data_IF_010274500715
#
_entry.id   IF_010274500715
#
_cell.length_a   1.000
_cell.length_b   1.000
_cell.length_c   1.000
_cell.angle_alpha   90.00
_cell.angle_beta   90.00
_cell.angle_gamma   90.00
#
_symmetry.space_group_name_H-M   'P 1'
#
loop_
_entity.id
_entity.type
_entity.pdbx_description
1 polymer ?
#
# COMPACT_ATOMS: atom_id res chain seq x y z
N UNK A 1 -19.75 5.15 -10.74
CA UNK A 1 -19.19 5.59 -9.13
C UNK A 1 -17.70 5.57 -9.32
N UNK A 2 -17.19 6.50 -8.78
CA UNK A 2 -15.92 6.28 -9.13
C UNK A 2 -15.44 5.14 -7.76
N UNK A 3 -14.37 4.15 -8.51
CA UNK A 3 -13.78 3.10 -7.72
C UNK A 3 -12.66 3.46 -7.86
N UNK A 4 -11.91 3.77 -6.04
CA UNK A 4 -10.67 3.27 -5.64
C UNK A 4 -10.30 2.26 -4.93
N UNK A 5 -8.90 2.21 -6.02
CA UNK A 5 -8.29 0.96 -5.10
C UNK A 5 -7.11 1.07 -4.92
N UNK A 6 -6.13 0.76 -3.52
CA UNK A 6 -4.94 0.42 -2.83
C UNK A 6 -4.29 -0.24 -3.38
N UNK A 7 -3.49 -0.49 -3.63
CA UNK A 7 -2.16 -1.45 -3.93
C UNK A 7 -1.05 -0.80 -2.82
N UNK A 8 -0.58 -2.11 -2.40
CA UNK A 8 0.86 -1.90 -2.06
C UNK A 8 1.85 -3.47 -2.56
N UNK A 9 3.10 -2.87 -2.83
CA UNK A 9 4.07 -3.68 -3.08
C UNK A 9 5.75 -3.38 -2.67
N UNK A 10 6.28 -4.00 -2.89
CA UNK A 10 7.79 -3.91 -2.38
C UNK A 10 8.31 -2.94 -2.78
N UNK A 11 9.04 -1.68 -2.41
CA UNK A 11 9.81 -1.25 -3.45
C UNK A 11 10.65 -1.00 -4.44
N UNK A 12 10.31 -1.29 -5.60
CA UNK A 12 11.10 -1.58 -6.42
C UNK A 12 12.91 -1.19 -6.61
N UNK A 13 12.93 -0.10 -6.36
CA UNK A 13 14.07 0.54 -5.66
C UNK A 13 14.93 -0.46 -4.69
N UNK A 14 14.52 -0.95 -3.88
CA UNK A 14 15.58 -1.82 -2.74
C UNK A 14 16.26 -2.96 -3.16
N UNK A 15 16.38 -3.07 -4.50
CA UNK A 15 17.50 -4.61 -5.15
C UNK A 15 19.23 -3.62 -4.59
N UNK A 16 19.10 -2.52 -3.98
CA UNK A 16 20.62 -2.28 -3.41
C UNK A 16 20.40 -2.36 -1.84
N UNK A 17 21.89 -3.58 -2.10
CA UNK A 17 22.44 -3.49 -0.53
C UNK A 17 22.91 -2.90 0.27
N UNK A 18 21.34 -2.09 1.43
CA UNK A 18 21.83 -1.03 2.90
C UNK A 18 20.63 -0.31 2.50
N UNK A 19 19.80 -0.27 1.57
CA UNK A 19 18.67 0.49 1.73
C UNK A 19 17.47 -0.56 2.59
N UNK A 20 16.63 0.26 3.41
CA UNK A 20 15.89 -0.02 4.12
C UNK A 20 14.16 -0.16 3.22
N UNK A 21 14.43 -1.74 3.23
CA UNK A 21 13.06 -2.33 2.50
C UNK A 21 12.08 -1.58 3.03
N UNK A 22 11.09 -0.95 1.43
CA UNK A 22 10.17 -0.33 1.77
C UNK A 22 9.43 -0.63 1.13
N UNK A 23 8.11 -0.85 1.91
CA UNK A 23 6.43 -1.13 0.79
C UNK A 23 5.61 0.21 0.09
N UNK A 24 5.95 -0.01 -1.18
CA UNK A 24 4.96 1.11 -1.68
C UNK A 24 3.44 1.05 -1.48
N UNK A 25 2.83 2.31 -1.14
CA UNK A 25 1.53 2.39 -1.29
C UNK A 25 1.00 3.74 -2.50
N UNK A 26 0.02 3.00 -3.08
CA UNK A 26 -0.38 3.52 -4.27
C UNK A 26 -2.21 4.03 -4.24
N UNK A 27 -2.71 4.54 -4.14
CA UNK A 27 -4.00 4.67 -4.32
C UNK A 27 -4.37 5.01 -5.68
N UNK A 28 -5.20 4.55 -6.57
CA UNK A 28 -5.62 4.37 -7.91
C UNK A 28 -7.11 5.16 -8.09
N UNK A 29 -7.57 6.03 -8.92
CA UNK A 29 -8.34 6.57 -9.78
C UNK A 29 -8.49 6.33 -11.32
N UNK A 30 -9.49 4.78 -11.71
CA UNK A 30 -9.39 4.36 -12.79
C UNK A 30 -7.80 4.56 -13.85
N UNK A 31 -7.02 3.73 -12.58
CA UNK A 31 -5.43 3.13 -13.05
C UNK A 31 -4.51 4.36 -12.82
N UNK A 32 -5.05 5.52 -12.75
CA UNK A 32 -4.04 6.93 -12.55
C UNK A 32 -4.20 6.28 -10.94
N UNK A 33 -3.09 7.10 -10.14
CA UNK A 33 -2.25 7.02 -9.04
C UNK A 33 -2.36 8.78 -9.01
N UNK A 34 -3.37 8.55 -8.13
CA UNK A 34 -3.97 10.02 -7.14
C UNK A 34 -3.02 9.91 -5.84
N UNK A 35 -2.88 9.07 -5.17
CA UNK A 35 -2.25 9.35 -3.96
C UNK A 35 -1.09 8.08 -4.31
N UNK A 36 0.06 8.38 -3.09
CA UNK A 36 0.84 7.47 -2.60
C UNK A 36 2.01 8.24 -1.67
N UNK A 37 2.48 6.88 -0.77
CA UNK A 37 3.46 7.10 0.28
C UNK A 37 4.51 5.64 -0.01
N UNK A 38 5.28 5.46 1.14
CA UNK A 38 6.60 4.13 1.21
C UNK A 38 6.46 4.22 2.64
N UNK A 39 6.05 3.48 3.09
CA UNK A 39 6.51 2.88 4.37
C UNK A 39 7.67 1.71 5.06
N UNK A 40 8.61 2.00 5.47
CA UNK A 40 9.98 1.39 5.54
C UNK A 40 9.33 0.10 6.63
N UNK A 41 9.96 -1.13 6.34
CA UNK A 41 9.70 -2.43 6.58
C UNK A 41 10.77 -2.45 7.38
N UNK A 42 11.22 -2.71 8.97
CA UNK A 42 12.26 -2.80 9.52
C UNK A 42 12.18 -4.29 9.79
N UNK A 43 11.25 -4.85 9.06
CA UNK A 43 11.82 -6.30 8.88
C UNK A 43 10.89 -7.14 7.95
N UNK A 44 11.57 -6.73 6.46
CA UNK A 44 10.88 -7.28 5.36
C UNK A 44 10.36 -8.82 5.35
N UNK A 45 10.98 -9.66 5.92
CA UNK A 45 10.14 -10.93 6.20
C UNK A 45 9.16 -11.35 6.76
N UNK A 46 8.31 -10.06 7.14
CA UNK A 46 7.36 -9.99 7.92
C UNK A 46 6.52 -8.94 7.39
N UNK A 47 5.21 -9.22 6.90
CA UNK A 47 4.24 -8.76 6.12
C UNK A 47 3.70 -7.45 7.30
N UNK A 48 3.61 -5.96 6.56
CA UNK A 48 2.71 -5.40 7.58
C UNK A 48 1.93 -5.45 7.73
N UNK A 49 1.24 -6.00 8.96
CA UNK A 49 -0.61 -6.29 9.88
C UNK A 49 -1.23 -5.58 8.58
N UNK A 50 -2.91 -5.75 9.22
CA UNK A 50 -3.97 -4.81 8.25
C UNK A 50 -4.01 -3.68 8.83
N UNK A 51 -3.13 -3.49 10.11
CA UNK A 51 -3.76 -2.20 11.06
C UNK A 51 -2.68 -1.26 10.46
N UNK A 52 -1.57 -1.71 10.16
CA UNK A 52 -0.52 -0.82 9.21
C UNK A 52 -0.76 -0.52 8.47
N UNK A 53 -0.52 -1.07 7.66
CA UNK A 53 -1.57 -0.78 5.89
C UNK A 53 -2.81 -0.04 6.30
N UNK A 54 -3.79 -0.35 6.94
CA UNK A 54 -5.20 0.84 7.27
C UNK A 54 -4.64 2.19 7.85
N UNK A 55 -3.52 2.15 8.52
CA UNK A 55 -2.84 3.55 9.06
C UNK A 55 -1.93 4.16 8.08
N UNK A 56 -1.33 3.51 7.20
CA UNK A 56 -0.43 4.27 5.91
C UNK A 56 -2.34 4.93 4.83
N UNK A 57 -2.38 3.96 4.54
CA UNK A 57 -4.46 4.53 4.19
C UNK A 57 -5.36 6.11 4.62
N UNK A 58 -5.22 5.85 6.13
CA UNK A 58 -5.79 7.22 6.80
C UNK A 58 -4.43 8.24 6.72
N UNK A 59 -3.26 7.94 6.62
CA UNK A 59 -2.47 9.30 6.21
C UNK A 59 -2.54 9.39 5.04
N UNK A 60 -2.76 8.34 3.65
CA UNK A 60 -3.43 9.27 2.82
C UNK A 60 -4.60 9.73 2.24
N UNK A 61 -5.32 9.87 3.40
CA UNK A 61 -6.57 10.45 3.23
C UNK A 61 -7.90 9.37 3.02
N UNK A 62 -7.67 8.08 2.72
CA UNK A 62 -8.46 6.86 2.55
C UNK A 62 -8.84 6.24 3.64
N UNK A 63 -10.30 5.59 3.66
CA UNK A 63 -9.95 4.63 4.44
C UNK A 63 -10.63 3.11 3.37
N UNK A 64 -10.30 2.16 4.07
CA UNK A 64 -10.59 0.58 3.35
C UNK A 64 -11.88 0.76 3.83
N UNK A 65 -12.41 0.00 2.29
CA UNK A 65 -14.06 -0.79 1.93
C UNK A 65 -14.43 -1.85 1.69
N UNK A 66 -13.56 -2.98 1.86
CA UNK A 66 -13.20 -4.30 1.63
C UNK A 66 -12.25 -5.32 2.37
N UNK A 67 -11.72 -6.15 2.25
CA UNK A 67 -10.50 -6.98 2.44
C UNK A 67 -9.47 -6.87 1.62
N UNK A 68 -8.22 -6.93 2.33
CA UNK A 68 -7.28 -6.89 1.30
C UNK A 68 -7.34 -8.31 0.90
N UNK A 69 -6.63 -8.20 -0.28
CA UNK A 69 -6.57 -9.34 -1.41
C UNK A 69 -5.39 -9.27 -1.83
N UNK A 70 -4.09 -10.42 -1.25
CA UNK A 70 -3.06 -10.61 -1.50
C UNK A 70 -2.77 -11.63 -2.48
N UNK A 71 -1.49 -11.21 -3.34
CA UNK A 71 -1.20 -12.00 -4.61
C UNK A 71 0.07 -11.69 -4.43
N UNK A 72 1.08 -12.61 -4.51
CA UNK A 72 2.81 -12.32 -5.00
C UNK A 72 3.27 -11.51 -4.21
N UNK A 73 3.21 -11.11 -3.50
CA UNK A 73 3.56 -10.26 -2.15
C UNK A 73 3.43 -8.80 -2.58
N UNK A 74 2.16 -8.69 -3.47
CA UNK A 74 1.05 -7.08 -3.38
C UNK A 74 -0.03 -7.62 -3.09
N UNK A 75 -0.52 -6.62 -2.27
CA UNK A 75 -1.62 -6.77 -1.53
C UNK A 75 -2.74 -5.43 -2.25
N UNK A 76 -4.07 -5.68 -1.91
CA UNK A 76 -5.05 -4.65 -2.84
C UNK A 76 -6.12 -4.68 -1.94
N UNK A 77 -6.77 -3.32 -2.22
CA UNK A 77 -7.95 -3.32 -1.20
C UNK A 77 -8.90 -2.14 -2.13
N UNK A 78 -10.47 -2.40 -1.91
CA UNK A 78 -10.87 -1.16 -2.19
C UNK A 78 -10.75 0.13 -1.05
N UNK A 79 -10.73 1.30 -1.72
CA UNK A 79 -11.07 2.01 -0.54
C UNK A 79 -12.03 3.55 -1.12
N UNK A 80 -12.07 4.37 -0.61
CA UNK A 80 -12.75 5.35 -0.31
C UNK A 80 -12.00 6.70 -0.14
N UNK A 81 -12.33 7.88 -0.42
CA UNK A 81 -11.70 8.92 0.04
C UNK A 81 -12.53 9.26 1.42
N UNK A 82 -11.98 9.71 2.67
CA UNK A 82 -12.11 9.45 4.11
C UNK A 82 -13.08 11.07 4.33
#
# INVERSE_FOLDING_TARGET
MKRWVARMYPDPADEAVGVTRGDVFEVLDHDDVVAGDVEPRDHPEVPLSPAQRDAVLERLGYVRTGPWIEENERAEASVRPR
#
